data_IF_114775919931
#
_entry.id   IF_114775919931
#
_cell.length_a   1.000
_cell.length_b   1.000
_cell.length_c   1.000
_cell.angle_alpha   90.00
_cell.angle_beta   90.00
_cell.angle_gamma   90.00
#
_symmetry.space_group_name_H-M   'P 1'
#
loop_
_entity.id
_entity.type
_entity.pdbx_description
1 polymer ?
#
# COMPACT_ATOMS: atom_id res chain seq x y z
N UNK A 1 12.72 -16.14 0.47
CA UNK A 1 13.15 -17.48 0.31
C UNK A 1 13.37 -18.43 1.49
N UNK A 2 13.63 -17.65 2.83
CA UNK A 2 13.76 -18.64 4.03
C UNK A 2 12.57 -19.44 4.27
N UNK A 3 11.59 -18.59 4.66
CA UNK A 3 10.20 -19.11 3.97
C UNK A 3 9.79 -20.11 3.62
N UNK A 4 10.24 -19.84 2.17
CA UNK A 4 9.62 -21.09 1.40
C UNK A 4 10.43 -22.60 1.72
N UNK A 5 11.73 -22.15 2.46
CA UNK A 5 12.66 -23.26 2.96
C UNK A 5 12.16 -23.73 4.45
N UNK A 6 11.58 -22.99 4.99
CA UNK A 6 11.05 -23.44 6.27
C UNK A 6 9.55 -24.23 6.10
N UNK A 7 9.04 -23.94 5.31
CA UNK A 7 7.56 -24.92 4.43
C UNK A 7 8.23 -26.27 4.13
N UNK A 8 9.31 -26.43 4.16
CA UNK A 8 9.60 -28.11 3.29
C UNK A 8 10.53 -27.88 2.14
N UNK A 9 10.12 -26.79 1.33
CA UNK A 9 10.31 -26.62 -0.21
C UNK A 9 12.23 -26.66 -0.56
N UNK A 10 12.08 -27.43 -1.80
CA UNK A 10 13.11 -27.79 -2.61
C UNK A 10 13.35 -26.65 -3.14
N UNK A 11 14.33 -25.16 -2.89
CA UNK A 11 14.48 -23.97 -3.61
C UNK A 11 15.91 -24.48 -4.83
N UNK A 12 15.12 -23.80 -6.23
CA UNK A 12 15.89 -23.84 -7.13
C UNK A 12 16.23 -22.47 -7.73
N UNK A 13 17.21 -21.94 -7.44
CA UNK A 13 17.49 -20.83 -8.33
C UNK A 13 17.68 -20.15 -9.77
N UNK A 14 17.30 -19.34 -10.51
CA UNK A 14 17.36 -19.17 -11.84
C UNK A 14 16.31 -18.09 -12.57
N UNK A 15 16.99 -17.53 -13.51
CA UNK A 15 16.36 -16.60 -14.41
C UNK A 15 16.61 -15.33 -13.42
N UNK A 16 16.42 -13.96 -14.94
CA UNK A 16 16.84 -12.86 -14.22
C UNK A 16 15.69 -11.78 -13.71
N UNK A 17 14.16 -12.61 -14.41
CA UNK A 17 12.83 -12.28 -14.49
C UNK A 17 11.97 -13.20 -13.60
N UNK A 18 10.81 -12.82 -13.39
CA UNK A 18 9.58 -13.95 -12.98
C UNK A 18 9.08 -14.75 -13.75
N UNK A 19 9.32 -14.37 -15.29
CA UNK A 19 9.11 -14.87 -16.15
C UNK A 19 9.67 -16.09 -16.78
N UNK A 20 11.19 -15.80 -16.63
CA UNK A 20 12.56 -16.79 -16.66
C UNK A 20 12.24 -17.77 -15.34
N UNK A 21 11.74 -17.84 -14.34
CA UNK A 21 11.70 -18.24 -13.72
C UNK A 21 10.94 -19.47 -13.67
N UNK A 22 9.59 -19.38 -13.55
CA UNK A 22 8.09 -19.22 -14.71
C UNK A 22 8.99 -20.57 -15.78
N UNK A 23 9.47 -20.01 -16.75
CA UNK A 23 10.03 -21.33 -17.95
C UNK A 23 10.77 -22.14 -17.45
N UNK A 24 12.22 -21.67 -16.83
CA UNK A 24 12.74 -22.69 -16.14
C UNK A 24 12.13 -23.79 -15.43
N UNK A 25 11.39 -23.06 -14.31
CA UNK A 25 10.32 -24.30 -13.27
C UNK A 25 9.05 -25.30 -14.93
N UNK A 26 9.00 -24.67 -15.35
CA UNK A 26 7.88 -25.66 -16.78
C UNK A 26 9.07 -26.67 -17.31
N UNK A 27 10.01 -26.12 -17.46
CA UNK A 27 11.39 -26.90 -18.53
C UNK A 27 11.51 -28.26 -17.23
N UNK A 28 11.80 -27.84 -15.68
CA UNK A 28 11.95 -28.67 -15.13
C UNK A 28 11.09 -29.53 -14.44
N UNK A 29 9.78 -28.99 -14.80
CA UNK A 29 8.68 -29.93 -14.74
C UNK A 29 8.08 -31.23 -15.62
N UNK A 30 9.02 -30.83 -16.86
CA UNK A 30 8.49 -31.43 -18.19
C UNK A 30 10.09 -32.68 -17.71
N UNK A 31 11.01 -32.38 -17.53
CA UNK A 31 12.06 -32.80 -17.49
C UNK A 31 11.76 -33.88 -16.33
N UNK A 32 11.24 -33.90 -15.47
CA UNK A 32 11.55 -34.72 -14.22
C UNK A 32 10.01 -35.48 -13.80
N UNK A 33 8.89 -35.24 -14.32
CA UNK A 33 7.32 -35.83 -14.80
C UNK A 33 6.73 -34.90 -13.42
N UNK A 34 7.45 -34.02 -12.48
CA UNK A 34 6.76 -33.10 -12.03
C UNK A 34 6.01 -32.47 -12.28
N UNK A 35 4.52 -31.61 -11.34
CA UNK A 35 3.55 -31.13 -11.67
C UNK A 35 3.48 -29.89 -11.74
N UNK A 36 3.31 -28.82 -12.88
CA UNK A 36 3.49 -27.73 -12.85
C UNK A 36 2.58 -26.96 -12.47
N UNK A 37 2.50 -25.97 -11.18
CA UNK A 37 1.57 -25.56 -10.73
C UNK A 37 1.47 -23.84 -11.07
N UNK A 38 0.78 -23.60 -11.53
CA UNK A 38 0.70 -22.18 -11.98
C UNK A 38 0.27 -21.37 -10.70
N UNK A 39 0.49 -20.71 -10.99
CA UNK A 39 0.24 -19.54 -9.68
C UNK A 39 -1.39 -18.49 -9.60
N UNK A 40 -2.17 -19.09 -10.61
CA UNK A 40 -2.98 -18.52 -10.95
C UNK A 40 -4.00 -19.14 -12.64
N UNK A 41 -3.14 -19.42 -13.37
CA UNK A 41 -3.86 -19.78 -14.70
C UNK A 41 -3.56 -21.59 -15.41
N UNK A 42 -4.60 -21.85 -14.06
CA UNK A 42 -4.81 -22.91 -14.22
C UNK A 42 -6.24 -23.24 -13.78
N UNK A 43 -7.72 -23.80 -14.04
CA UNK A 43 -8.32 -24.45 -13.67
C UNK A 43 -8.60 -25.08 -12.38
N UNK A 44 -7.91 -25.79 -11.98
CA UNK A 44 -7.73 -25.97 -10.41
C UNK A 44 -7.21 -25.24 -9.47
N UNK A 45 -6.81 -24.24 -10.17
CA UNK A 45 -6.22 -23.06 -9.16
C UNK A 45 -7.33 -22.49 -8.64
N UNK A 46 -8.10 -21.59 -10.28
CA UNK A 46 -9.20 -21.09 -9.98
C UNK A 46 -10.53 -21.39 -9.21
N UNK A 47 -10.30 -22.63 -9.67
CA UNK A 47 -11.78 -23.70 -8.32
C UNK A 47 -11.29 -23.50 -7.21
N UNK A 48 -9.95 -23.73 -6.82
CA UNK A 48 -9.35 -23.58 -5.44
C UNK A 48 -10.00 -22.19 -4.72
N UNK A 49 -9.33 -21.20 -5.78
CA UNK A 49 -9.76 -19.85 -4.93
C UNK A 49 -11.62 -19.34 -4.97
N UNK A 50 -12.20 -20.17 -6.09
CA UNK A 50 -13.63 -19.81 -5.97
C UNK A 50 -14.50 -20.41 -5.13
N UNK A 51 -13.78 -20.94 -3.62
CA UNK A 51 -14.32 -21.63 -2.85
C UNK A 51 -14.40 -20.61 -1.72
N UNK A 52 -14.05 -19.08 -1.85
CA UNK A 52 -14.00 -18.10 -1.05
C UNK A 52 -15.26 -16.73 -1.81
N UNK A 53 -15.62 -17.41 -2.83
CA UNK A 53 -16.99 -16.53 -3.51
C UNK A 53 -18.13 -17.65 -2.76
N UNK A 54 -18.15 -19.26 -2.93
CA UNK A 54 -19.19 -19.87 -2.17
C UNK A 54 -19.33 -19.22 0.22
N UNK A 55 -18.01 -19.32 0.71
CA UNK A 55 -17.85 -18.62 1.84
C UNK A 55 -18.69 -17.19 1.97
N UNK A 56 -18.33 -16.24 0.95
CA UNK A 56 -19.27 -15.46 0.85
C UNK A 56 -20.42 -15.12 0.71
N UNK A 57 -20.89 -15.95 0.15
CA UNK A 57 -22.49 -16.46 -0.46
C UNK A 57 -22.94 -16.69 0.41
N UNK A 58 -22.33 -17.73 2.01
CA UNK A 58 -23.26 -18.70 2.73
C UNK A 58 -23.27 -17.28 3.89
N UNK A 59 -21.86 -16.58 4.27
CA UNK A 59 -22.17 -15.96 5.25
C UNK A 59 -22.78 -14.25 5.46
N UNK A 60 -22.88 -13.90 3.85
CA UNK A 60 -23.73 -12.54 3.41
C UNK A 60 -24.81 -12.80 2.88
N UNK A 61 -25.90 -12.79 3.39
CA UNK A 61 -27.11 -13.11 2.96
C UNK A 61 -27.38 -11.85 1.72
N UNK A 62 -27.30 -11.05 1.84
CA UNK A 62 -27.21 -9.50 1.35
C UNK A 62 -26.45 -9.03 0.23
N UNK A 63 -25.02 -9.63 0.10
CA UNK A 63 -24.27 -9.33 -0.71
C UNK A 63 -24.61 -8.94 -1.94
N UNK A 64 -24.03 -7.68 -2.04
CA UNK A 64 -24.18 -6.63 -3.21
C UNK A 64 -22.73 -6.35 -4.10
N UNK A 65 -22.00 -6.06 -3.66
CA UNK A 65 -20.80 -5.26 -3.83
C UNK A 65 -19.45 -6.28 -3.58
N UNK A 66 -18.96 -6.77 -4.33
CA UNK A 66 -17.59 -7.17 -4.21
C UNK A 66 -16.19 -6.86 -4.51
N UNK A 67 -15.09 -6.45 -3.94
CA UNK A 67 -13.90 -5.67 -4.29
C UNK A 67 -13.09 -7.15 -4.14
N UNK A 68 -12.43 -7.50 -5.35
CA UNK A 68 -11.45 -8.35 -5.14
C UNK A 68 -10.16 -7.81 -5.96
N UNK A 69 -8.97 -8.08 -5.52
CA UNK A 69 -7.74 -7.71 -5.69
C UNK A 69 -7.10 -8.48 -7.06
N UNK A 70 -6.73 -8.04 -8.53
CA UNK A 70 -6.83 -8.74 -9.70
C UNK A 70 -5.47 -8.17 -9.95
N UNK A 71 -4.63 -9.34 -9.75
CA UNK A 71 -3.20 -9.42 -9.91
C UNK A 71 -3.48 -10.35 -11.67
N UNK A 72 -2.84 -11.83 -11.79
CA UNK A 72 -3.67 -13.15 -12.90
C UNK A 72 -4.80 -13.06 -12.94
N UNK A 73 -5.34 -12.66 -12.23
CA UNK A 73 -7.09 -13.43 -12.53
C UNK A 73 -7.55 -14.43 -11.73
N UNK A 74 -6.73 -15.23 -11.31
CA UNK A 74 -7.11 -16.62 -10.17
C UNK A 74 -8.09 -16.33 -9.47
N UNK A 75 -7.83 -15.56 -8.49
CA UNK A 75 -8.64 -15.10 -7.37
C UNK A 75 -9.84 -14.50 -7.94
N UNK A 76 -9.91 -13.43 -8.70
CA UNK A 76 -11.25 -12.19 -8.61
C UNK A 76 -12.19 -13.07 -9.85
N UNK A 77 -11.20 -14.00 -11.00
CA UNK A 77 -12.67 -15.16 -12.05
C UNK A 77 -12.92 -16.15 -11.33
N UNK A 78 -12.06 -16.72 -10.75
CA UNK A 78 -13.26 -17.72 -9.41
C UNK A 78 -14.14 -17.40 -8.82
N UNK A 79 -13.94 -16.18 -8.07
CA UNK A 79 -15.01 -15.52 -6.89
C UNK A 79 -15.88 -15.25 -7.61
N UNK A 80 -15.85 -14.05 -8.95
CA UNK A 80 -16.53 -13.94 -10.15
C UNK A 80 -17.95 -14.73 -10.36
N UNK A 81 -16.86 -15.81 -11.02
CA UNK A 81 -17.53 -17.01 -11.91
C UNK A 81 -18.90 -17.69 -10.76
N UNK A 82 -18.55 -17.90 -9.58
CA UNK A 82 -19.33 -18.55 -8.26
C UNK A 82 -20.20 -17.39 -7.78
N UNK A 83 -20.00 -16.45 -7.82
CA UNK A 83 -20.69 -15.59 -7.52
C UNK A 83 -21.97 -14.87 -8.33
N UNK A 84 -21.91 -14.86 -10.04
CA UNK A 84 -22.87 -15.10 -10.73
C UNK A 84 -23.30 -15.76 -10.65
N UNK A 85 -23.07 -17.34 -10.91
CA UNK A 85 -23.85 -18.03 -10.43
C UNK A 85 -24.90 -18.34 -9.68
N UNK A 86 -24.63 -17.86 -8.25
CA UNK A 86 -25.53 -18.03 -7.28
C UNK A 86 -26.55 -16.54 -7.16
N UNK A 87 -25.91 -15.28 -7.33
CA UNK A 87 -27.02 -14.41 -7.78
C UNK A 87 -26.06 -13.09 -8.75
N UNK A 88 -26.94 -13.07 -10.03
CA UNK A 88 -25.96 -12.86 -10.98
C UNK A 88 -26.36 -11.23 -11.19
N UNK A 89 -27.16 -10.22 -9.72
CA UNK A 89 -26.90 -9.04 -9.26
C UNK A 89 -25.94 -8.71 -8.57
N UNK A 90 -25.08 -10.02 -8.00
CA UNK A 90 -24.06 -9.51 -7.30
C UNK A 90 -23.14 -8.58 -7.91
N UNK A 91 -22.42 -7.49 -7.60
CA UNK A 91 -21.53 -6.85 -8.29
C UNK A 91 -20.31 -7.15 -8.04
N UNK A 92 -19.43 -7.29 -8.93
CA UNK A 92 -17.92 -7.88 -9.28
C UNK A 92 -17.07 -6.73 -9.43
N UNK A 93 -16.14 -6.08 -8.65
CA UNK A 93 -14.92 -5.52 -9.52
C UNK A 93 -13.58 -5.88 -8.66
N UNK A 94 -13.44 -6.14 -9.97
CA UNK A 94 -11.63 -6.19 -9.87
C UNK A 94 -10.74 -4.97 -9.59
N UNK A 95 -9.75 -5.64 -8.64
CA UNK A 95 -8.59 -3.80 -8.80
C UNK A 95 -7.48 -4.00 -8.53
N UNK A 96 -7.02 -3.34 -9.49
CA UNK A 96 -5.51 -3.29 -9.67
C UNK A 96 -4.51 -1.97 -9.52
N UNK A 97 -3.50 -2.05 -9.33
CA UNK A 97 -2.65 -0.90 -8.57
C UNK A 97 -1.98 -0.37 -10.29
N UNK A 98 -1.87 0.77 -10.24
CA UNK A 98 -1.49 2.00 -11.61
C UNK A 98 -0.12 1.11 -11.91
N UNK A 99 0.78 0.74 -10.77
CA UNK A 99 2.18 0.32 -11.28
C UNK A 99 2.12 -0.77 -12.14
N UNK A 100 0.68 -1.81 -12.37
CA UNK A 100 0.56 -3.00 -12.97
C UNK A 100 -0.30 -3.11 -13.20
N UNK A 101 -1.41 -2.87 -14.30
CA UNK A 101 -2.88 -2.74 -14.94
C UNK A 101 -3.17 -3.39 -16.13
N UNK A 102 -2.95 -4.12 -16.50
CA UNK A 102 -2.95 -5.14 -17.98
C UNK A 102 -4.67 -4.96 -17.89
N UNK A 103 -5.44 -5.72 -17.58
CA UNK A 103 -6.75 -5.98 -16.90
C UNK A 103 -7.29 -4.41 -17.29
N UNK A 104 -7.24 -3.67 -16.98
CA UNK A 104 -7.55 -2.15 -17.13
C UNK A 104 -6.83 -1.69 -18.92
N UNK A 105 -6.36 -2.45 -19.26
CA UNK A 105 -6.07 -1.91 -20.83
C UNK A 105 -4.53 -1.09 -20.72
N UNK A 106 -3.74 -1.00 -19.56
CA UNK A 106 -2.50 -0.44 -19.19
C UNK A 106 -1.56 -1.42 -19.85
N UNK A 107 -0.63 -0.88 -21.24
CA UNK A 107 0.79 -1.43 -21.33
C UNK A 107 1.46 -2.08 -19.88
N UNK A 108 2.21 -3.41 -20.31
CA UNK A 108 2.88 -3.80 -18.92
C UNK A 108 3.55 -2.98 -19.37
N UNK A 109 4.56 -2.45 -17.76
CA UNK A 109 5.69 -2.00 -17.79
C UNK A 109 6.74 -2.41 -17.92
N UNK A 110 7.75 -2.15 -18.98
CA UNK A 110 9.36 -2.52 -18.97
C UNK A 110 9.84 -2.92 -17.72
N UNK A 111 11.26 -3.98 -17.50
CA UNK A 111 11.59 -4.30 -16.68
C UNK A 111 10.92 -4.78 -14.95
N UNK A 112 11.59 -4.59 -13.80
CA UNK A 112 11.19 -4.80 -12.46
C UNK A 112 9.63 -3.96 -12.59
N UNK A 113 8.83 -4.39 -11.85
CA UNK A 113 7.96 -3.74 -11.46
C UNK A 113 8.18 -3.21 -9.39
N UNK A 114 8.23 -2.05 -9.38
CA UNK A 114 8.21 -1.69 -7.88
C UNK A 114 7.10 -1.01 -7.46
N UNK A 115 6.37 -1.93 -6.86
CA UNK A 115 4.59 -1.18 -5.97
C UNK A 115 4.55 -2.34 -5.05
N UNK A 116 3.87 -1.62 -3.60
CA UNK A 116 3.64 -2.04 -2.51
C UNK A 116 2.59 -3.43 -2.68
N UNK A 117 2.40 -3.80 -3.67
CA UNK A 117 0.95 -4.14 -4.63
C UNK A 117 1.50 -5.88 -5.26
N UNK A 118 2.61 -6.30 -5.01
CA UNK A 118 3.85 -7.17 -5.32
C UNK A 118 3.08 -8.47 -5.95
N UNK A 119 2.24 -8.74 -5.25
CA UNK A 119 1.53 -10.17 -5.41
C UNK A 119 0.01 -9.86 -6.27
N UNK A 120 -0.12 -8.80 -6.51
CA UNK A 120 -1.22 -8.49 -8.01
C UNK A 120 -0.36 -7.97 -9.33
N UNK A 121 0.73 -7.63 -9.17
CA UNK A 121 1.78 -7.37 -9.92
C UNK A 121 2.16 -8.35 -11.14
N UNK A 122 1.34 -8.59 -12.11
CA UNK A 122 1.12 -9.60 -13.06
C UNK A 122 1.20 -9.18 -14.46
N UNK A 123 1.98 -9.04 -15.05
CA UNK A 123 2.07 -8.18 -16.11
C UNK A 123 1.33 -9.02 -17.51
N UNK A 124 1.18 -10.32 -17.75
CA UNK A 124 0.48 -10.93 -18.59
C UNK A 124 -1.04 -11.20 -17.84
N UNK A 125 -2.48 -11.02 -18.30
CA UNK A 125 -3.70 -11.74 -17.93
C UNK A 125 -3.31 -13.32 -18.68
N UNK A 126 -3.82 -14.04 -17.59
CA UNK A 126 -3.82 -15.46 -18.18
C UNK A 126 -4.42 -16.29 -19.13
N UNK A 127 -4.40 -16.81 -20.09
CA UNK A 127 -5.18 -17.27 -21.13
C UNK A 127 -6.10 -17.75 -20.49
N UNK A 128 -6.72 -18.80 -19.56
CA UNK A 128 -7.68 -19.20 -19.33
C UNK A 128 -8.54 -18.50 -18.51
N UNK A 129 -7.73 -17.55 -16.84
CA UNK A 129 -8.37 -16.39 -16.51
C UNK A 129 -9.16 -15.32 -16.94
N UNK A 130 -8.20 -15.06 -18.19
CA UNK A 130 -8.64 -13.51 -19.13
C UNK A 130 -10.11 -13.94 -19.26
N UNK A 131 -10.24 -14.83 -20.07
CA UNK A 131 -12.10 -15.19 -20.90
C UNK A 131 -12.92 -14.94 -19.26
N UNK A 132 -13.01 -15.45 -18.11
CA UNK A 132 -13.76 -15.94 -16.93
C UNK A 132 -13.68 -13.89 -16.40
N UNK A 133 -12.45 -13.48 -16.37
CA UNK A 133 -12.53 -12.27 -15.99
C UNK A 133 -13.65 -10.97 -17.18
N UNK A 134 -13.24 -11.26 -18.34
CA UNK A 134 -14.23 -11.14 -19.44
C UNK A 134 -15.85 -11.16 -19.49
N UNK A 135 -15.66 -12.67 -19.20
CA UNK A 135 -17.22 -13.13 -18.67
C UNK A 135 -18.19 -12.72 -17.06
N UNK A 136 -17.26 -12.43 -16.20
CA UNK A 136 -18.09 -12.42 -14.63
C UNK A 136 -18.05 -11.32 -13.78
N UNK A 137 -16.63 -10.22 -14.37
CA UNK A 137 -16.25 -9.08 -13.60
C UNK A 137 -17.18 -7.78 -14.36
N UNK A 138 -17.65 -7.15 -13.27
CA UNK A 138 -18.85 -5.68 -13.92
C UNK A 138 -17.86 -4.63 -14.13
N UNK A 139 -16.46 -4.63 -13.28
CA UNK A 139 -15.77 -3.59 -13.84
C UNK A 139 -14.09 -3.64 -13.11
N UNK A 140 -13.22 -3.45 -13.56
CA UNK A 140 -12.08 -2.82 -13.39
C UNK A 140 -11.10 -1.21 -12.75
N UNK A 141 -10.99 -1.14 -11.72
CA UNK A 141 -10.80 0.30 -11.45
C UNK A 141 -9.21 -0.12 -10.92
N UNK A 142 -8.78 1.16 -11.28
CA UNK A 142 -7.35 1.39 -11.13
C UNK A 142 -6.67 2.29 -9.83
N UNK A 143 -6.38 1.98 -8.94
CA UNK A 143 -5.69 2.61 -7.72
C UNK A 143 -4.12 2.97 -7.32
N UNK A 144 -3.62 4.08 -7.14
CA UNK A 144 -2.49 4.88 -7.16
C UNK A 144 -1.81 3.98 -6.08
N UNK A 145 -0.06 3.83 -6.11
CA UNK A 145 0.62 3.35 -5.17
C UNK A 145 0.54 4.01 -3.72
N UNK A 146 0.14 5.31 -3.39
CA UNK A 146 -0.24 6.15 -2.47
C UNK A 146 -1.11 5.98 -1.96
N UNK A 147 -2.52 5.48 -2.51
CA UNK A 147 -3.53 5.44 -1.87
C UNK A 147 -3.64 3.92 -1.07
N UNK A 148 -2.81 2.83 -1.68
CA UNK A 148 -2.66 1.31 -1.45
C UNK A 148 -1.81 1.83 -0.11
N UNK A 149 -1.02 2.41 0.23
CA UNK A 149 -0.24 2.83 1.22
C UNK A 149 -1.04 3.54 2.23
N UNK A 150 -2.28 4.24 1.92
CA UNK A 150 -2.38 5.10 3.23
C UNK A 150 -3.70 3.95 3.65
N UNK A 151 -4.22 3.05 3.01
CA UNK A 151 -5.50 1.84 3.31
C UNK A 151 -4.22 1.23 3.66
N UNK A 152 -3.58 0.63 3.38
CA UNK A 152 -2.04 -0.25 5.07
C UNK A 152 -2.34 0.30 5.80
N UNK A 153 -2.15 1.65 6.49
CA UNK A 153 -2.24 2.30 7.61
C UNK A 153 -3.25 2.20 8.28
N UNK A 154 -4.68 2.57 7.08
CA UNK A 154 -5.56 2.55 8.03
C UNK A 154 -6.17 1.38 8.51
N UNK A 155 -6.10 0.08 7.93
CA UNK A 155 -6.20 -1.41 8.03
C UNK A 155 -5.62 -1.43 9.69
N UNK A 156 -3.99 -1.10 9.49
CA UNK A 156 -2.95 -1.40 10.88
C UNK A 156 -3.78 -0.67 11.89
N UNK A 157 -4.35 0.87 11.74
CA UNK A 157 -4.60 1.71 12.96
C UNK A 157 -5.73 1.33 13.35
N UNK A 158 -6.68 1.19 12.60
CA UNK A 158 -8.03 1.12 12.74
C UNK A 158 -8.51 -0.37 12.79
N UNK A 159 -8.68 -0.86 11.68
CA UNK A 159 -8.82 -2.54 11.60
C UNK A 159 -7.96 -3.46 12.66
N UNK A 160 -6.93 -2.99 13.15
CA UNK A 160 -5.79 -3.80 13.66
C UNK A 160 -5.24 -5.02 12.82
N UNK A 161 -5.26 -4.90 11.33
CA UNK A 161 -5.05 -5.83 10.62
C UNK A 161 -3.54 -5.41 9.93
N UNK A 162 -3.00 -6.99 9.98
CA UNK A 162 -1.91 -6.91 8.66
C UNK A 162 -2.22 -7.18 8.00
N UNK A 163 -1.95 -6.05 6.26
CA UNK A 163 -2.46 -6.23 5.10
C UNK A 163 -1.51 -5.81 4.20
N UNK A 164 -1.26 -6.67 3.44
CA UNK A 164 0.18 -6.36 2.47
C UNK A 164 -0.68 -5.73 1.57
N UNK A 165 0.65 -4.59 0.55
CA UNK A 165 -0.62 -4.04 -0.69
C UNK A 165 -1.40 -4.80 -1.63
N UNK A 166 -1.40 -5.41 -1.94
CA UNK A 166 -2.52 -6.28 -2.69
C UNK A 166 -3.35 -6.65 -2.09
N UNK A 167 -3.43 -7.06 -0.86
CA UNK A 167 -4.87 -6.98 -0.03
C UNK A 167 -5.59 -5.68 0.51
N UNK A 168 -4.57 -4.80 0.63
CA UNK A 168 -5.26 -3.07 0.88
C UNK A 168 -5.88 -2.65 -0.60
N UNK A 169 -5.97 -2.96 -1.77
CA UNK A 169 -6.36 -2.30 -2.88
C UNK A 169 -8.06 -1.95 -3.00
N UNK A 170 -8.56 -2.59 -2.38
CA UNK A 170 -9.94 -2.47 -2.17
C UNK A 170 -10.46 -1.83 -1.51
N UNK A 171 -9.66 -1.73 -0.29
CA UNK A 171 -9.99 -0.60 0.80
C UNK A 171 -9.59 0.67 0.54
N UNK A 172 -8.43 0.74 -0.42
CA UNK A 172 -7.99 1.67 -1.16
C UNK A 172 -9.05 2.57 -2.07
N UNK A 173 -9.69 1.92 -2.89
CA UNK A 173 -10.41 2.18 -4.21
C UNK A 173 -11.91 3.01 -3.13
N UNK A 174 -12.30 2.41 -2.36
CA UNK A 174 -13.48 2.86 -1.42
C UNK A 174 -12.76 3.70 -0.49
N UNK A 175 -11.88 4.13 -0.19
CA UNK A 175 -11.50 5.65 0.61
C UNK A 175 -11.03 6.63 -0.17
N UNK A 176 -10.79 6.54 -1.44
CA UNK A 176 -10.26 7.44 -2.47
C UNK A 176 -11.19 7.74 -3.12
N UNK A 177 -12.68 7.03 -2.59
CA UNK A 177 -14.06 7.91 -3.42
C UNK A 177 -14.22 7.48 -5.00
N UNK A 178 -13.05 6.63 -5.69
CA UNK A 178 -13.30 6.01 -6.51
C UNK A 178 -14.16 4.60 -6.32
N UNK A 179 -14.91 4.00 -6.19
CA UNK A 179 -15.81 3.50 -5.85
C UNK A 179 -16.60 3.86 -4.59
N UNK A 180 -18.12 3.83 -4.64
CA UNK A 180 -18.84 4.08 -3.62
C UNK A 180 -19.60 3.06 -3.02
N UNK A 181 -19.58 2.31 -1.69
CA UNK A 181 -20.49 1.28 -1.15
C UNK A 181 -21.36 0.53 -2.27
N UNK A 182 -21.79 -0.27 -1.72
CA UNK A 182 -23.80 -0.41 -2.34
C UNK A 182 -24.61 0.68 -1.82
N UNK A 183 -25.41 0.84 -2.60
CA UNK A 183 -26.23 1.66 -2.00
C UNK A 183 -27.93 1.10 -1.21
N UNK A 184 -27.37 -0.43 -1.23
CA UNK A 184 -28.54 -1.76 -0.72
C UNK A 184 -27.84 -2.61 -0.49
N UNK A 185 -27.97 -3.40 0.57
CA UNK A 185 -27.13 -4.76 0.89
C UNK A 185 -25.92 -4.57 1.26
N UNK A 186 -24.78 -5.26 1.37
CA UNK A 186 -23.52 -5.38 1.97
C UNK A 186 -22.26 -5.18 0.86
N UNK A 187 -21.74 -4.50 1.57
CA UNK A 187 -20.17 -4.23 0.31
C UNK A 187 -19.44 -4.89 0.72
N UNK A 188 -18.40 -5.80 0.32
CA UNK A 188 -17.62 -6.70 0.91
C UNK A 188 -15.72 -6.49 0.27
N UNK A 189 -15.10 -6.31 0.86
CA UNK A 189 -13.17 -6.47 0.41
C UNK A 189 -12.67 -7.48 0.73
N UNK A 190 -12.32 -7.74 -0.05
CA UNK A 190 -11.51 -8.93 0.10
C UNK A 190 -9.89 -8.51 0.34
N UNK A 191 -9.48 -9.08 1.88
CA UNK A 191 -8.23 -8.93 2.26
C UNK A 191 -7.19 -10.06 1.69
N UNK A 192 -6.36 -9.75 0.34
CA UNK A 192 -6.07 -11.16 0.10
C UNK A 192 -4.37 -12.21 0.88
N UNK A 193 -3.90 -10.92 1.72
CA UNK A 193 -2.92 -11.11 2.11
C UNK A 193 -2.40 -10.46 3.12
N UNK A 194 -1.38 -10.85 4.03
CA UNK A 194 -0.81 -10.03 5.13
C UNK A 194 0.95 -10.03 4.95
N UNK A 195 1.46 -10.86 4.10
CA UNK A 195 3.03 -10.61 4.49
C UNK A 195 3.14 -9.43 3.58
N UNK A 196 3.30 -8.26 5.00
CA UNK A 196 4.26 -7.50 4.84
C UNK A 196 5.58 -6.98 5.30
N UNK A 197 6.59 -6.49 4.17
CA UNK A 197 8.03 -6.43 4.68
C UNK A 197 7.70 -5.04 6.01
N UNK A 198 8.16 -5.33 7.21
CA UNK A 198 8.67 -4.68 8.26
C UNK A 198 9.05 -3.29 7.95
N UNK A 199 10.46 -3.45 7.20
CA UNK A 199 11.34 -2.41 6.76
C UNK A 199 10.81 -1.23 6.11
N UNK A 200 9.38 -1.79 5.51
CA UNK A 200 8.66 -0.31 4.79
C UNK A 200 8.09 0.47 5.55
N UNK A 201 7.34 -0.41 6.90
CA UNK A 201 6.10 0.22 7.26
C UNK A 201 6.11 1.60 8.34
N UNK A 202 7.51 1.80 8.95
CA UNK A 202 7.98 3.07 9.45
C UNK A 202 8.05 4.51 8.00
N UNK A 203 8.07 3.99 7.20
CA UNK A 203 7.99 4.92 6.18
C UNK A 203 6.43 5.38 5.62
N UNK A 204 6.03 4.47 5.74
CA UNK A 204 4.53 4.45 5.29
C UNK A 204 3.66 5.40 6.40
N UNK A 205 3.91 5.12 7.86
CA UNK A 205 3.44 5.42 8.89
C UNK A 205 3.85 6.98 9.25
N UNK A 206 5.22 7.02 8.79
CA UNK A 206 5.83 8.85 9.05
C UNK A 206 5.41 9.52 7.90
N UNK A 207 4.49 8.99 6.42
CA UNK A 207 4.02 9.67 5.27
C UNK A 207 2.77 10.05 5.54
N UNK A 208 1.80 9.18 6.73
CA UNK A 208 0.43 9.18 6.70
C UNK A 208 0.53 10.19 7.99
N UNK A 209 1.46 10.27 9.07
CA UNK A 209 1.45 10.87 10.64
C UNK A 209 1.56 12.75 9.72
N UNK A 210 2.51 12.52 9.01
CA UNK A 210 2.53 14.09 8.12
C UNK A 210 1.45 14.50 7.46
N UNK A 211 0.98 13.77 6.52
CA UNK A 211 -0.10 14.02 6.12
C UNK A 211 -1.37 14.26 6.81
N UNK A 212 -1.65 13.44 8.41
CA UNK A 212 -2.79 13.96 9.42
C UNK A 212 -2.11 15.14 9.70
N UNK A 213 -1.08 16.05 9.45
CA UNK A 213 -0.83 17.14 10.14
C UNK A 213 0.18 17.07 11.44
N UNK A 214 0.20 15.54 12.25
CA UNK A 214 0.87 14.98 13.34
C UNK A 214 2.33 15.14 13.46
N UNK A 215 2.95 15.38 12.21
CA UNK A 215 4.59 15.39 11.85
C UNK A 215 4.65 16.96 11.42
N UNK A 216 5.26 17.20 12.38
CA UNK A 216 6.06 18.99 11.81
C UNK A 216 6.95 19.27 11.26
N UNK A 217 7.49 19.71 10.25
CA UNK A 217 8.72 19.45 9.82
C UNK A 217 9.32 21.28 10.03
N UNK A 218 9.89 21.80 10.85
CA UNK A 218 10.46 23.21 11.07
C UNK A 218 11.92 23.35 10.66
N UNK A 219 12.13 24.61 10.08
CA UNK A 219 13.62 25.32 9.30
C UNK A 219 13.58 26.24 10.73
N UNK A 220 14.56 26.35 11.40
CA UNK A 220 14.75 27.54 12.31
C UNK A 220 16.37 28.12 12.50
N UNK A 221 16.38 29.43 11.99
CA UNK A 221 18.07 30.03 12.45
C UNK A 221 17.44 30.46 13.62
N UNK A 222 18.70 29.99 14.27
CA UNK A 222 19.20 30.18 15.62
C UNK A 222 20.32 30.71 15.67
N UNK A 223 20.53 31.58 16.95
CA UNK A 223 22.62 32.42 17.12
C UNK A 223 23.01 30.94 17.52
N UNK A 224 24.31 30.88 16.89
CA UNK A 224 25.45 30.38 17.28
C UNK A 224 26.17 30.40 18.44
N UNK A 225 25.65 31.30 19.46
CA UNK A 225 25.73 31.06 20.75
C UNK A 225 25.41 29.76 22.03
N UNK A 226 26.63 29.67 22.76
CA UNK A 226 26.23 28.42 23.92
C UNK A 226 24.64 29.25 24.08
N UNK A 227 23.72 27.64 24.38
CA UNK A 227 22.52 27.56 24.88
C UNK A 227 21.25 28.25 23.95
N UNK A 228 21.58 28.52 22.61
CA UNK A 228 20.61 28.86 21.64
C UNK A 228 19.84 27.56 21.22
N UNK A 229 20.10 26.46 20.78
CA UNK A 229 19.55 24.84 20.75
C UNK A 229 18.44 24.85 21.75
N UNK A 230 19.05 24.81 22.90
CA UNK A 230 18.79 24.37 23.78
C UNK A 230 17.17 25.62 24.55
N UNK A 231 17.44 26.89 24.34
CA UNK A 231 16.17 27.63 24.04
C UNK A 231 15.28 27.22 23.61
N UNK A 232 15.61 26.95 21.81
CA UNK A 232 14.57 26.40 20.81
C UNK A 232 14.11 25.51 21.66
N UNK A 233 14.69 24.55 21.88
CA UNK A 233 13.96 22.94 22.24
C UNK A 233 12.88 23.30 23.41
N UNK A 234 13.33 24.03 24.10
CA UNK A 234 12.89 24.51 25.61
C UNK A 234 11.48 25.24 24.78
N UNK A 235 11.65 25.85 23.71
CA UNK A 235 10.26 26.28 23.20
C UNK A 235 9.27 25.35 22.57
N UNK A 236 9.79 24.31 22.49
CA UNK A 236 8.93 22.92 21.43
C UNK A 236 8.43 22.49 22.57
N UNK A 237 9.46 22.59 23.93
CA UNK A 237 8.85 21.17 24.96
C UNK A 237 7.56 22.15 25.59
N UNK A 238 7.70 23.17 26.03
CA UNK A 238 6.38 24.35 26.59
C UNK A 238 5.04 24.15 25.73
N UNK A 239 5.38 24.08 24.62
CA UNK A 239 4.00 23.78 23.26
C UNK A 239 3.74 22.27 23.41
N UNK A 240 4.11 21.52 24.08
CA UNK A 240 3.67 19.74 24.01
C UNK A 240 3.66 19.37 23.15
N UNK A 241 5.03 19.50 22.07
CA UNK A 241 5.25 18.99 20.63
C UNK A 241 6.46 18.24 21.18
N UNK A 242 6.27 16.93 20.44
CA UNK A 242 7.52 15.62 21.15
C UNK A 242 8.98 16.14 20.08
N UNK A 243 10.27 15.91 20.41
CA UNK A 243 11.40 16.10 19.79
C UNK A 243 11.38 15.17 19.15
N UNK A 244 11.45 14.73 17.72
CA UNK A 244 11.79 13.28 17.01
C UNK A 244 13.56 13.61 16.70
N UNK A 245 13.46 14.41 16.01
CA UNK A 245 14.73 14.81 15.43
C UNK A 245 14.98 16.47 15.40
N UNK A 246 16.70 16.59 15.12
CA UNK A 246 17.38 17.56 15.44
C UNK A 246 18.57 17.71 14.47
N UNK A 247 18.46 18.51 13.46
CA UNK A 247 19.64 18.59 12.31
C UNK A 247 20.26 19.85 12.43
N UNK A 248 21.59 20.18 12.31
CA UNK A 248 21.97 21.87 12.45
C UNK A 248 22.42 21.57 10.67
N UNK A 249 21.77 22.37 10.08
CA UNK A 249 22.25 23.10 8.53
C UNK A 249 23.51 23.77 8.58
N UNK A 250 24.48 24.15 8.04
CA UNK A 250 25.69 24.86 8.22
C UNK A 250 25.68 24.79 6.35
N UNK A 251 25.83 24.47 5.62
CA UNK A 251 25.61 24.33 4.01
C UNK A 251 24.52 23.98 3.46
N UNK A 252 24.04 24.91 2.49
CA UNK A 252 22.89 25.23 1.21
C UNK A 252 22.07 25.84 2.13
N UNK A 253 22.00 26.83 2.97
CA UNK A 253 21.31 28.25 3.02
C UNK A 253 21.90 29.21 3.72
N UNK A 254 21.83 30.58 3.40
CA UNK A 254 21.81 31.83 3.73
C UNK A 254 21.61 31.99 4.97
N UNK A 255 22.82 31.93 5.93
CA UNK A 255 23.37 32.23 6.99
C UNK A 255 24.41 33.11 7.32
N UNK A 256 23.92 34.55 8.49
CA UNK A 256 24.53 35.66 8.99
C UNK A 256 25.74 34.79 9.52
N UNK A 257 27.04 35.73 10.03
CA UNK A 257 28.13 35.30 10.92
C UNK A 257 27.72 35.38 11.88
N UNK A 258 27.91 33.79 12.69
CA UNK A 258 27.00 33.88 14.24
C UNK A 258 25.36 32.88 13.75
N UNK A 259 25.00 32.86 12.97
CA UNK A 259 23.57 31.67 12.53
C UNK A 259 24.05 30.81 12.33
N UNK A 260 23.03 29.72 12.88
CA UNK A 260 22.93 28.78 12.65
C UNK A 260 21.69 27.50 12.37
N UNK A 261 21.40 27.27 10.98
CA UNK A 261 19.98 26.82 10.37
C UNK A 261 19.97 25.27 11.24
N UNK A 262 18.89 25.42 11.54
CA UNK A 262 18.24 24.31 12.29
C UNK A 262 17.25 23.41 11.86
N UNK A 263 17.39 22.27 11.29
CA UNK A 263 16.27 21.67 10.91
C UNK A 263 15.28 20.98 12.46
N UNK A 264 14.32 21.23 12.41
CA UNK A 264 13.58 19.38 13.62
C UNK A 264 12.52 19.41 13.24
N UNK A 265 11.86 18.21 13.49
CA UNK A 265 11.29 17.12 13.55
C UNK A 265 10.29 16.61 14.84
N UNK A 266 9.08 17.23 14.49
CA UNK A 266 8.18 17.54 15.76
C UNK A 266 7.46 16.43 15.37
N UNK A 267 6.65 15.76 16.63
CA UNK A 267 5.20 14.83 16.80
C UNK A 267 4.51 16.03 17.64
N UNK A 268 3.27 16.54 16.45
CA UNK A 268 2.30 17.45 17.01
C UNK A 268 0.93 16.56 17.09
N UNK A 269 -0.15 17.38 17.76
CA UNK A 269 -1.54 16.40 17.53
C UNK A 269 -2.47 16.81 16.40
N UNK A 270 -1.97 17.64 15.91
CA UNK A 270 -2.91 18.15 14.32
C UNK A 270 -2.51 19.20 14.08
N UNK A 271 -2.92 19.58 12.69
CA UNK A 271 -2.95 20.86 12.08
C UNK A 271 -2.89 21.97 13.20
N UNK A 272 -3.83 22.01 13.71
CA UNK A 272 -4.36 23.56 14.85
C UNK A 272 -2.66 23.18 16.08
N UNK A 273 -2.56 22.20 16.45
CA UNK A 273 -1.01 22.23 17.24
C UNK A 273 0.03 22.61 16.55
N UNK A 274 0.28 22.38 15.57
CA UNK A 274 1.45 22.16 14.56
C UNK A 274 1.87 23.80 14.59
N UNK A 275 0.46 24.98 13.86
CA UNK A 275 0.14 26.18 14.08
C UNK A 275 0.58 26.87 15.23
N UNK A 276 0.16 26.48 16.07
CA UNK A 276 0.59 27.10 17.93
C UNK A 276 2.00 26.94 18.16
N UNK A 277 2.34 25.49 17.70
CA UNK A 277 4.06 25.60 17.69
C UNK A 277 4.61 26.74 17.18
N UNK A 278 4.27 27.06 15.68
CA UNK A 278 5.28 27.59 14.63
C UNK A 278 4.68 28.93 15.14
N UNK A 279 3.73 29.42 15.69
CA UNK A 279 3.45 31.29 16.71
C UNK A 279 3.86 31.30 17.86
N UNK A 280 4.18 30.20 18.65
CA UNK A 280 4.96 30.26 20.03
C UNK A 280 6.71 30.48 19.18
N UNK A 281 7.18 29.63 18.50
CA UNK A 281 8.68 29.78 17.89
C UNK A 281 8.65 31.69 17.52
N UNK A 282 7.84 31.58 16.82
CA UNK A 282 7.76 33.27 15.88
C UNK A 282 7.54 34.12 16.79
N UNK A 283 6.95 34.30 17.43
CA UNK A 283 6.80 35.14 19.05
C UNK A 283 7.53 35.29 20.00
N UNK A 284 8.61 34.17 20.07
CA UNK A 284 9.91 34.32 20.44
C UNK A 284 11.28 35.03 19.71
N UNK A 285 10.58 35.34 18.40
CA UNK A 285 11.65 35.90 17.70
C UNK A 285 12.93 35.27 16.94
N UNK A 286 11.94 33.94 16.83
CA UNK A 286 12.93 33.07 15.64
C UNK A 286 12.01 33.30 13.78
N UNK A 287 13.18 33.57 13.23
CA UNK A 287 12.46 32.76 12.31
C UNK A 287 12.22 31.33 11.64
N UNK A 288 11.14 31.09 11.46
CA UNK A 288 10.65 29.36 11.76
C UNK A 288 9.48 29.45 10.70
N UNK A 289 10.14 28.90 9.53
CA UNK A 289 9.10 28.18 8.65
C UNK A 289 9.19 26.89 8.26
N UNK A 290 7.61 26.37 8.26
CA UNK A 290 7.59 24.70 8.25
C UNK A 290 7.91 24.33 6.99
N UNK A 291 8.16 23.26 6.73
CA UNK A 291 9.15 22.74 5.26
C UNK A 291 8.05 22.15 4.95
N UNK A 292 7.82 21.88 3.96
CA UNK A 292 6.40 21.66 3.51
C UNK A 292 6.84 19.87 2.75
N UNK A 293 6.11 19.42 3.43
CA UNK A 293 6.53 17.96 2.74
C UNK A 293 6.14 17.73 1.04
N UNK A 294 7.62 17.54 0.82
CA UNK A 294 7.44 17.47 -1.05
C UNK A 294 6.61 16.09 -1.32
#
# INVERSE_FOLDING_TARGET
MEAVRSYGATLSEGGDTLSDAVALAQVRADATGMNFCHPYDDPMVVAGQATLGLELAEDISDLSLVLVPLGGGGLTGGVAMVLKHINPKIRIVGIQVRACAPYAGTPAPDGPIVTLADGIAVKNPGAFTRPLIEQYVDDVIVVEEDLVADAMVLLMDRGKLYVEGGGAVGVSALMSGQIKPAANGTTCVVLSGGNVDLGILPGLIRRNETRAGRRLLVYVRISDRPGGLAALLTLFANTGANLVEVEHMREGVDLHVRETGVQVVLEVRGRDHAEAVLQSVRAAGYAAEEVSAG
#
